data_IF_723613349231
#
_entry.id   IF_723613349231
#
_cell.length_a   1.000
_cell.length_b   1.000
_cell.length_c   1.000
_cell.angle_alpha   90.00
_cell.angle_beta   90.00
_cell.angle_gamma   90.00
#
_symmetry.space_group_name_H-M   'P 1'
#
loop_
_entity.id
_entity.type
_entity.pdbx_description
1 polymer ?
#
# COMPACT_ATOMS: atom_id res chain seq x y z
N UNK A 1 13.43 53.00 -10.44
CA UNK A 1 14.12 51.72 -9.09
C UNK A 1 13.04 50.68 -9.22
N UNK A 2 13.22 49.59 -10.28
CA UNK A 2 12.03 48.35 -10.57
C UNK A 2 12.40 47.30 -9.40
N UNK A 3 11.82 47.09 -8.30
CA UNK A 3 12.03 46.22 -7.51
C UNK A 3 12.18 45.11 -7.85
N UNK A 4 13.37 43.88 -7.86
CA UNK A 4 13.08 42.83 -8.39
C UNK A 4 12.07 41.74 -7.07
N UNK A 5 10.95 40.73 -7.69
CA UNK A 5 10.61 40.07 -6.87
C UNK A 5 11.69 38.73 -6.03
N UNK A 6 11.30 38.34 -5.10
CA UNK A 6 11.78 37.63 -4.42
C UNK A 6 12.01 36.50 -5.23
N UNK A 7 12.82 35.15 -5.30
CA UNK A 7 12.57 33.87 -5.37
C UNK A 7 11.76 33.64 -5.05
N UNK A 8 10.81 32.83 -5.17
CA UNK A 8 10.31 31.64 -4.75
C UNK A 8 11.07 30.49 -4.69
N UNK A 9 11.28 30.06 -3.46
CA UNK A 9 12.12 28.89 -3.18
C UNK A 9 11.39 27.55 -4.03
N UNK A 10 12.14 26.81 -5.13
CA UNK A 10 11.02 25.24 -5.50
C UNK A 10 11.76 24.63 -4.34
N UNK A 11 11.02 23.49 -4.03
CA UNK A 11 11.03 22.40 -3.78
C UNK A 11 10.60 22.07 -2.29
N UNK A 12 9.23 21.96 -2.12
CA UNK A 12 8.22 20.99 -1.83
C UNK A 12 7.28 20.13 -2.90
N UNK A 13 8.05 19.44 -3.49
CA UNK A 13 6.92 18.26 -4.18
C UNK A 13 6.12 18.24 -3.50
N UNK A 14 4.51 17.98 -3.62
CA UNK A 14 3.80 17.60 -2.97
C UNK A 14 4.17 16.36 -2.52
N UNK A 15 3.70 16.12 -1.27
CA UNK A 15 3.79 14.88 -0.15
C UNK A 15 2.25 14.11 -0.70
N UNK A 16 2.84 13.34 -2.34
CA UNK A 16 1.67 12.48 -2.65
C UNK A 16 1.40 11.50 -1.83
N UNK A 17 0.58 11.61 -0.88
CA UNK A 17 -0.24 10.50 -0.19
C UNK A 17 -0.66 9.19 -0.98
N UNK A 18 0.22 8.53 -0.98
CA UNK A 18 -0.32 7.19 -1.92
C UNK A 18 -1.51 6.08 -1.10
N UNK A 19 -2.43 5.73 -1.94
CA UNK A 19 -2.94 4.42 -1.35
C UNK A 19 -3.84 3.84 -2.17
N UNK A 20 -3.78 2.54 -1.61
CA UNK A 20 -4.30 1.10 -2.71
C UNK A 20 -2.82 0.74 -3.26
N UNK A 21 -3.19 0.55 -4.48
CA UNK A 21 -2.07 -0.54 -5.14
C UNK A 21 -0.50 0.24 -5.04
N UNK A 22 -1.20 1.64 -5.39
CA UNK A 22 0.32 2.73 -5.43
C UNK A 22 0.81 2.36 -4.26
N UNK A 23 0.68 2.69 -3.16
CA UNK A 23 1.02 2.36 -2.09
C UNK A 23 1.73 1.46 -1.87
N UNK A 24 0.79 -0.13 -2.06
CA UNK A 24 1.08 -0.99 -1.77
C UNK A 24 2.65 -1.19 -3.24
N UNK A 25 2.77 -0.76 -4.46
CA UNK A 25 4.01 -0.69 -5.20
C UNK A 25 5.53 0.48 -4.13
N UNK A 26 5.06 1.17 -4.08
CA UNK A 26 5.96 2.42 -3.44
C UNK A 26 6.12 1.55 -1.84
N UNK A 27 5.59 0.77 -1.36
CA UNK A 27 6.22 0.34 -0.20
C UNK A 27 7.31 -0.75 -0.51
N UNK A 28 6.90 -1.98 -1.76
CA UNK A 28 7.39 -2.77 -2.23
C UNK A 28 9.10 -2.42 -3.13
N UNK A 29 9.11 -0.91 -3.27
CA UNK A 29 10.25 -0.80 -4.32
C UNK A 29 11.20 0.09 -2.97
N UNK A 30 10.09 0.80 -1.55
CA UNK A 30 11.32 0.73 -0.44
C UNK A 30 12.29 -0.20 0.36
N UNK A 31 11.70 -1.28 -0.12
CA UNK A 31 12.03 -2.39 0.42
C UNK A 31 13.58 -3.46 -0.08
N UNK A 32 14.54 -2.94 0.95
CA UNK A 32 15.41 -3.54 0.16
C UNK A 32 15.67 -5.34 0.58
N UNK A 33 14.71 -5.71 -0.66
CA UNK A 33 14.36 -7.02 -0.57
C UNK A 33 15.71 -8.22 -2.16
N UNK A 34 16.94 -8.70 -1.32
CA UNK A 34 17.31 -9.43 -2.12
C UNK A 34 16.46 -10.55 -3.01
N UNK A 35 16.54 -10.93 -3.59
CA UNK A 35 15.86 -11.95 -4.80
C UNK A 35 16.76 -13.00 -5.22
N UNK A 36 16.83 -14.57 -5.12
CA UNK A 36 15.21 -14.91 -4.69
C UNK A 36 14.66 -15.22 -3.18
N UNK A 37 13.09 -14.74 -2.98
CA UNK A 37 13.04 -14.70 -1.36
C UNK A 37 12.00 -15.59 -1.47
N UNK A 38 11.75 -16.07 0.11
CA UNK A 38 10.55 -16.82 0.12
C UNK A 38 9.24 -15.96 0.97
N UNK A 39 8.35 -16.64 0.53
CA UNK A 39 6.84 -15.25 1.41
C UNK A 39 6.78 -16.05 2.70
N UNK A 40 8.09 -16.58 3.91
CA UNK A 40 8.10 -16.76 4.64
C UNK A 40 9.12 -15.86 5.20
N UNK A 41 10.12 -15.54 4.49
CA UNK A 41 11.06 -14.20 4.79
C UNK A 41 10.29 -13.12 5.04
N UNK A 42 9.75 -12.62 3.22
CA UNK A 42 9.59 -11.54 3.48
C UNK A 42 8.70 -11.34 4.74
N UNK A 43 7.26 -12.36 5.15
CA UNK A 43 6.25 -12.20 6.07
C UNK A 43 7.00 -11.75 7.42
N UNK A 44 8.24 -12.79 7.89
CA UNK A 44 9.49 -12.66 9.07
C UNK A 44 9.99 -11.07 8.72
N UNK A 45 10.47 -10.50 7.75
CA UNK A 45 10.95 -9.45 7.97
C UNK A 45 9.95 -7.99 7.88
N UNK A 46 8.98 -7.72 6.73
CA UNK A 46 8.33 -7.06 6.46
C UNK A 46 6.58 -7.16 7.17
N UNK A 47 6.85 -8.68 7.56
CA UNK A 47 4.88 -8.89 7.68
C UNK A 47 4.41 -7.90 8.74
N UNK A 48 4.98 -6.93 9.21
CA UNK A 48 4.46 -5.71 10.10
C UNK A 48 4.11 -4.31 9.60
N UNK A 49 4.37 -4.05 8.20
CA UNK A 49 4.66 -2.79 7.08
C UNK A 49 3.05 -3.35 7.13
N UNK A 50 2.64 -1.76 7.31
CA UNK A 50 1.03 -1.63 6.98
C UNK A 50 1.59 -0.14 5.86
N UNK A 51 0.21 -0.61 5.22
CA UNK A 51 -0.08 -0.20 3.49
C UNK A 51 -1.44 0.67 3.62
N UNK A 52 -1.56 1.66 3.52
CA UNK A 52 -2.48 2.53 3.59
C UNK A 52 -3.12 2.03 2.36
N UNK A 53 -4.71 2.03 2.36
CA UNK A 53 -5.92 1.91 1.46
C UNK A 53 -6.84 2.17 0.81
N UNK A 54 -6.97 3.77 1.90
CA UNK A 54 -7.86 4.51 1.29
C UNK A 54 -7.67 5.70 2.38
N UNK A 55 -8.00 7.07 1.79
CA UNK A 55 -8.01 8.46 2.89
C UNK A 55 -8.88 8.58 4.09
N UNK A 56 -9.69 7.09 4.21
CA UNK A 56 -10.84 7.09 5.44
C UNK A 56 -9.35 6.95 6.49
N UNK A 57 -8.16 6.14 6.02
CA UNK A 57 -7.05 5.67 7.25
C UNK A 57 -6.97 4.34 7.49
N UNK A 58 -7.64 3.68 6.97
CA UNK A 58 -7.74 1.99 6.51
C UNK A 58 -6.38 1.97 6.12
N UNK A 59 -5.64 0.67 6.79
CA UNK A 59 -4.15 0.13 6.61
C UNK A 59 -4.49 -1.54 6.41
N UNK A 60 -3.58 -2.14 5.83
CA UNK A 60 -3.70 -3.38 5.21
C UNK A 60 -2.02 -3.94 6.16
N UNK A 61 -1.86 -4.68 6.61
CA UNK A 61 -0.66 -4.98 7.12
C UNK A 61 -0.37 -6.31 6.04
N UNK A 62 0.99 -6.16 5.48
CA UNK A 62 1.36 -6.63 4.50
C UNK A 62 1.72 -8.11 4.67
N UNK A 63 1.93 -8.58 5.71
CA UNK A 63 2.06 -9.70 6.20
C UNK A 63 0.77 -10.88 6.19
N UNK A 64 -0.48 -10.34 6.29
CA UNK A 64 -1.07 -11.04 5.54
C UNK A 64 -1.52 -10.91 4.26
N UNK A 65 -1.37 -9.83 3.41
CA UNK A 65 -1.29 -10.17 2.03
C UNK A 65 -0.07 -11.03 1.03
N UNK A 66 0.72 -11.45 1.96
CA UNK A 66 1.60 -12.16 1.92
C UNK A 66 1.30 -13.86 2.05
N UNK A 67 0.71 -13.53 3.32
CA UNK A 67 -0.02 -15.12 3.89
C UNK A 67 -1.13 -15.51 2.64
N UNK A 68 -1.65 -14.20 1.88
CA UNK A 68 -2.84 -14.72 1.39
C UNK A 68 -2.81 -15.06 -0.11
N UNK A 69 -1.32 -14.93 -0.60
CA UNK A 69 -0.82 -16.06 -1.97
C UNK A 69 -0.74 -17.04 -1.75
N UNK A 70 -1.02 -17.96 -2.97
CA UNK A 70 -0.66 -19.04 -3.12
C UNK A 70 0.82 -19.24 -3.52
N UNK A 71 1.63 -18.35 -3.49
CA UNK A 71 3.05 -18.29 -4.27
C UNK A 71 4.16 -18.67 -3.07
N UNK A 72 4.98 -19.11 -2.76
CA UNK A 72 5.88 -20.06 -1.90
C UNK A 72 7.04 -18.99 -2.05
N UNK A 73 7.94 -18.19 -3.62
CA UNK A 73 9.03 -17.75 -3.35
C UNK A 73 8.60 -17.01 -4.72
N UNK A 74 9.61 -15.73 -4.50
CA UNK A 74 9.73 -14.72 -5.64
C UNK A 74 11.34 -14.51 -5.73
N UNK A 75 11.23 -14.58 -7.89
CA UNK A 75 12.21 -14.50 -8.24
C UNK A 75 12.59 -12.95 -8.25
N UNK A 76 12.18 -12.24 -8.54
CA UNK A 76 11.62 -10.57 -8.69
C UNK A 76 10.92 -10.02 -8.20
N UNK A 77 11.17 -8.54 -7.91
CA UNK A 77 9.89 -7.44 -7.35
C UNK A 77 9.05 -7.60 -8.11
N UNK A 78 9.02 -7.68 -9.63
CA UNK A 78 8.05 -7.70 -10.32
C UNK A 78 6.83 -8.36 -10.27
N UNK A 79 7.69 -10.14 -10.03
CA UNK A 79 6.43 -10.87 -9.70
C UNK A 79 6.36 -10.91 -8.39
N UNK A 80 6.90 -10.22 -7.48
CA UNK A 80 6.24 -9.89 -6.19
C UNK A 80 4.87 -8.85 -6.22
N UNK A 81 5.21 -7.97 -6.86
CA UNK A 81 4.23 -6.80 -7.53
C UNK A 81 2.76 -7.28 -7.86
N UNK A 82 3.24 -7.95 -8.99
CA UNK A 82 2.12 -8.59 -9.83
C UNK A 82 1.06 -9.79 -8.97
N UNK A 83 2.03 -10.14 -7.88
CA UNK A 83 1.22 -11.73 -6.99
C UNK A 83 0.46 -10.96 -5.94
N UNK A 84 1.27 -9.98 -5.07
CA UNK A 84 0.29 -9.00 -4.27
C UNK A 84 -0.84 -7.61 -4.41
N UNK A 85 -0.56 -7.51 -5.43
CA UNK A 85 -1.64 -6.17 -6.06
C UNK A 85 -3.06 -6.81 -6.01
N UNK A 86 -3.31 -8.37 -6.50
CA UNK A 86 -4.77 -8.79 -6.94
C UNK A 86 -5.38 -9.10 -5.35
N UNK A 87 -4.16 -9.93 -4.82
CA UNK A 87 -4.58 -10.14 -3.06
C UNK A 87 -4.69 -8.98 -2.60
N UNK A 88 -4.27 -8.05 -2.28
CA UNK A 88 -4.24 -6.88 -1.72
C UNK A 88 -5.55 -6.18 -2.09
N UNK A 89 -6.05 -6.29 -3.22
CA UNK A 89 -6.97 -5.37 -3.88
C UNK A 89 -8.59 -6.73 -3.00
N UNK A 90 -8.66 -7.44 -3.63
CA UNK A 90 -10.01 -8.24 -2.66
C UNK A 90 -10.04 -7.97 -1.47
N UNK A 91 -8.86 -7.53 -0.63
CA UNK A 91 -8.80 -6.86 0.54
C UNK A 91 -9.05 -6.16 1.12
N UNK A 92 -8.71 -4.96 0.14
CA UNK A 92 -9.22 -3.59 0.03
C UNK A 92 -10.75 -3.51 -0.29
N UNK A 93 -11.28 -4.45 -1.41
CA UNK A 93 -12.62 -4.41 -1.45
C UNK A 93 -13.75 -4.86 -0.14
N UNK A 94 -13.08 -5.90 0.90
CA UNK A 94 -13.50 -6.32 1.76
C UNK A 94 -14.09 -5.18 2.91
N UNK A 95 -12.64 -4.34 3.26
CA UNK A 95 -12.41 -3.52 3.95
C UNK A 95 -13.80 -2.37 3.82
N UNK A 96 -13.61 -2.13 2.74
CA UNK A 96 -14.23 -1.02 2.29
C UNK A 96 -15.70 -1.27 1.89
N UNK A 97 -16.34 -2.18 1.70
CA UNK A 97 -17.55 -3.38 1.76
C UNK A 97 -18.15 -3.21 3.31
N UNK A 98 -17.68 -3.70 4.07
CA UNK A 98 -17.78 -4.15 5.75
C UNK A 98 -17.95 -2.82 6.10
N UNK A 99 -17.73 -1.29 5.77
CA UNK A 99 -17.56 0.34 6.44
C UNK A 99 -18.99 0.93 5.52
N UNK A 100 -19.38 0.43 4.66
CA UNK A 100 -20.74 0.69 3.37
C UNK A 100 -21.50 0.04 4.28
N UNK A 101 -21.81 -1.18 4.44
CA UNK A 101 -22.77 -1.86 5.57
C UNK A 101 -23.15 -1.18 6.34
N UNK A 102 -21.79 -1.04 7.86
CA UNK A 102 -22.32 -0.40 8.75
C UNK A 102 -22.92 0.96 9.02
N UNK A 103 -22.30 1.93 8.05
CA UNK A 103 -22.95 3.51 7.62
C UNK A 103 -24.01 2.57 7.39
N UNK A 104 -24.98 2.07 6.78
CA UNK A 104 -26.25 1.70 6.13
C UNK A 104 -26.66 0.86 7.06
N UNK A 105 -26.39 0.42 8.46
CA UNK A 105 -26.64 -0.15 9.40
C UNK A 105 -27.11 1.17 10.16
N UNK A 106 -26.64 2.54 10.62
CA UNK A 106 -27.02 3.40 11.31
C UNK A 106 -27.99 4.13 10.76
N UNK A 107 -28.64 3.56 9.70
CA UNK A 107 -30.27 5.03 8.60
C UNK A 107 -31.09 3.61 9.08
N UNK A 108 -32.17 4.57 10.00
CA UNK A 108 -33.21 3.71 9.84
C UNK A 108 -33.66 3.92 8.90
N UNK A 109 -34.45 2.56 8.54
CA UNK A 109 -35.56 2.32 7.39
C UNK A 109 -36.65 3.10 7.05
#
# INVERSE_FOLDING_TARGET
>A
MGARPPPNDMGEEPDITEFGVAALDARIEEMDVSFPVTAVELRRQYGDVRVPVDPAGNEIQLGEVIAATDQREFTSETELQRALSPVFEQKRERVSSGIVGWLRSLLPI
#
